data_IF_806471196422
#
_entry.id   IF_806471196422
#
_cell.length_a   1.000
_cell.length_b   1.000
_cell.length_c   1.000
_cell.angle_alpha   90.00
_cell.angle_beta   90.00
_cell.angle_gamma   90.00
#
_symmetry.space_group_name_H-M   'P 1'
#
loop_
_entity.id
_entity.type
_entity.pdbx_description
1 polymer ?
#
# COMPACT_ATOMS: atom_id res chain seq x y z
N UNK A 1 -16.63 6.67 -4.75
CA UNK A 1 -16.39 6.88 -5.79
C UNK A 1 -15.01 6.40 -6.22
N UNK A 2 -14.79 6.11 -7.41
CA UNK A 2 -13.85 5.63 -7.86
C UNK A 2 -12.91 6.49 -8.17
N UNK A 3 -12.81 8.48 -7.59
CA UNK A 3 -11.78 9.26 -8.08
C UNK A 3 -10.46 8.48 -6.62
N UNK A 4 -9.10 8.52 -6.87
CA UNK A 4 -8.23 8.85 -5.79
C UNK A 4 -8.42 10.06 -4.98
N UNK A 5 -9.21 11.28 -5.85
CA UNK A 5 -9.36 12.13 -4.94
C UNK A 5 -10.43 12.10 -4.08
N UNK A 6 -11.48 11.83 -4.47
CA UNK A 6 -12.89 11.38 -3.95
C UNK A 6 -12.99 10.16 -2.38
N UNK A 7 -11.69 9.26 -2.78
CA UNK A 7 -11.19 8.42 -1.72
C UNK A 7 -10.64 9.44 -1.03
N UNK A 8 -9.70 10.16 -0.63
CA UNK A 8 -9.00 10.74 0.49
C UNK A 8 -10.21 12.06 1.22
N UNK A 9 -10.67 12.74 -0.17
CA UNK A 9 -11.94 13.38 0.86
C UNK A 9 -12.80 12.60 1.70
N UNK A 10 -13.50 11.45 1.28
CA UNK A 10 -14.10 10.84 2.14
C UNK A 10 -13.56 10.21 3.44
N UNK A 11 -12.53 9.89 3.36
CA UNK A 11 -11.60 9.55 4.47
C UNK A 11 -11.66 10.91 5.80
N UNK A 12 -11.43 12.27 4.61
CA UNK A 12 -11.79 13.50 5.65
C UNK A 12 -12.63 13.62 6.68
N UNK A 13 -13.50 13.49 5.61
CA UNK A 13 -14.61 13.40 6.06
C UNK A 13 -15.47 12.52 7.27
N UNK A 14 -14.63 11.10 7.09
CA UNK A 14 -15.29 10.29 7.98
C UNK A 14 -14.18 10.61 8.93
N UNK A 15 -13.51 11.60 9.29
CA UNK A 15 -12.40 11.29 10.06
C UNK A 15 -11.78 10.68 10.82
N UNK A 16 -11.74 9.42 9.79
CA UNK A 16 -11.01 7.87 10.49
C UNK A 16 -10.29 7.43 8.94
N UNK A 17 -9.12 6.71 8.87
CA UNK A 17 -8.52 6.09 7.92
C UNK A 17 -9.13 4.83 7.82
N UNK A 18 -9.05 4.58 6.51
CA UNK A 18 -9.84 3.19 6.26
C UNK A 18 -9.09 1.98 6.69
N UNK A 19 -7.97 1.89 6.77
CA UNK A 19 -7.04 1.13 7.88
C UNK A 19 -8.08 0.20 8.59
N UNK A 20 -8.57 1.10 9.49
CA UNK A 20 -9.25 0.84 11.08
C UNK A 20 -10.15 -0.18 10.65
N UNK A 21 -12.15 0.64 9.77
CA UNK A 21 -12.49 -0.34 9.08
C UNK A 21 -12.41 -1.61 8.65
N UNK A 22 -11.22 -1.50 7.48
CA UNK A 22 -11.04 -2.55 6.67
C UNK A 22 -9.39 -2.93 7.34
N UNK A 23 -9.62 -3.83 8.56
CA UNK A 23 -7.78 -4.22 8.83
C UNK A 23 -7.45 -5.32 7.86
N UNK A 24 -8.70 -6.19 7.66
CA UNK A 24 -8.44 -7.40 6.68
C UNK A 24 -8.19 -6.77 5.42
N UNK A 25 -8.53 -5.93 4.99
CA UNK A 25 -8.16 -5.44 3.49
C UNK A 25 -7.01 -5.12 3.34
N UNK A 26 -6.84 -4.27 4.30
CA UNK A 26 -5.30 -3.51 4.27
C UNK A 26 -4.44 -4.93 4.22
N UNK A 27 -4.05 -6.09 5.41
CA UNK A 27 -3.13 -6.92 5.40
C UNK A 27 -3.55 -7.88 3.95
N UNK A 28 -4.91 -7.86 3.21
CA UNK A 28 -5.18 -8.50 1.76
C UNK A 28 -4.05 -8.19 0.85
N UNK A 29 -4.27 -7.16 0.66
CA UNK A 29 -3.85 -5.82 -0.23
C UNK A 29 -2.36 -5.51 -0.04
N UNK A 30 -1.96 -5.66 1.18
CA UNK A 30 -0.07 -5.51 1.41
C UNK A 30 0.48 -6.96 1.22
N UNK A 31 -0.57 -8.07 1.56
CA UNK A 31 0.24 -9.70 1.25
C UNK A 31 0.58 -9.57 -0.23
N UNK A 32 -0.66 -9.07 -1.17
CA UNK A 32 -1.27 -9.36 -2.27
C UNK A 32 -0.08 -8.59 -3.25
N UNK A 33 0.20 -7.02 -2.79
CA UNK A 33 1.48 -6.05 -3.11
C UNK A 33 2.47 -6.89 -3.38
N UNK A 34 3.18 -7.63 -2.11
CA UNK A 34 4.56 -7.77 -2.26
C UNK A 34 4.72 -8.97 -3.37
N UNK A 35 3.73 -9.66 -3.49
CA UNK A 35 3.38 -11.05 -4.16
C UNK A 35 3.30 -10.61 -5.83
N UNK A 36 2.96 -9.22 -6.09
CA UNK A 36 3.15 -8.84 -7.14
C UNK A 36 4.18 -8.15 -7.72
N UNK A 37 4.89 -7.67 -6.59
CA UNK A 37 6.13 -6.89 -7.19
C UNK A 37 7.32 -7.68 -6.96
N UNK A 38 7.05 -9.51 -6.99
CA UNK A 38 7.73 -10.39 -7.21
C UNK A 38 9.25 -10.18 -6.26
N UNK A 39 9.10 -9.71 -4.96
CA UNK A 39 9.97 -9.04 -4.10
C UNK A 39 10.24 -10.59 -3.09
N UNK A 40 11.35 -10.49 -2.57
CA UNK A 40 11.66 -11.89 -1.51
C UNK A 40 10.78 -11.24 -0.85
N UNK A 41 9.66 -11.88 -0.29
CA UNK A 41 10.07 -13.79 -0.14
C UNK A 41 9.24 -14.31 -1.37
N UNK A 42 8.85 -13.60 -2.38
CA UNK A 42 7.79 -14.11 -3.31
C UNK A 42 8.75 -14.39 -4.93
N UNK A 43 9.82 -14.24 -5.03
CA UNK A 43 10.81 -13.74 -6.30
C UNK A 43 10.61 -15.49 -6.56
N UNK A 44 9.44 -15.58 -7.22
CA UNK A 44 9.87 -16.91 -8.36
C UNK A 44 10.45 -17.07 -9.30
N UNK A 45 9.97 -15.69 -10.06
CA UNK A 45 10.57 -15.07 -11.27
C UNK A 45 12.49 -15.20 -11.21
N UNK A 46 12.73 -14.71 -10.41
CA UNK A 46 14.14 -14.78 -9.95
C UNK A 46 15.03 -15.96 -9.47
N UNK A 47 13.86 -16.83 -8.95
CA UNK A 47 14.33 -17.92 -7.79
C UNK A 47 14.27 -19.38 -8.96
N UNK A 48 12.73 -19.51 -9.98
CA UNK A 48 12.86 -20.73 -10.90
C UNK A 48 13.85 -21.04 -11.78
N UNK A 49 14.86 -20.11 -11.47
CA UNK A 49 15.99 -19.98 -12.84
C UNK A 49 17.27 -20.70 -12.28
N UNK A 50 17.55 -21.39 -11.08
CA UNK A 50 17.79 -21.49 -9.72
C UNK A 50 19.10 -22.41 -10.51
N UNK A 51 19.43 -22.77 -11.95
CA UNK A 51 20.41 -23.00 -12.59
C UNK A 51 21.31 -21.92 -13.83
N UNK A 52 20.80 -21.20 -13.60
CA UNK A 52 21.76 -20.04 -14.72
C UNK A 52 20.35 -18.58 -14.18
N UNK A 53 21.08 -17.92 -13.42
CA UNK A 53 20.09 -16.20 -12.65
C UNK A 53 19.91 -16.04 -13.63
N UNK A 54 18.79 -15.91 -14.00
CA UNK A 54 17.27 -15.72 -15.33
C UNK A 54 17.61 -14.49 -15.85
N UNK A 55 17.11 -13.36 -15.73
CA UNK A 55 17.45 -12.33 -16.69
C UNK A 55 18.32 -11.69 -16.52
N UNK A 56 19.04 -11.80 -15.23
CA UNK A 56 20.55 -11.02 -14.82
C UNK A 56 21.20 -11.81 -15.29
N UNK A 57 21.03 -12.84 -16.06
CA UNK A 57 22.45 -13.40 -17.34
C UNK A 57 22.18 -13.20 -18.68
N UNK A 58 20.51 -12.99 -19.07
CA UNK A 58 20.33 -12.84 -20.33
C UNK A 58 20.70 -11.20 -20.88
N UNK A 59 20.26 -10.34 -19.75
CA UNK A 59 20.72 -9.26 -19.92
C UNK A 59 21.53 -8.18 -19.14
N UNK A 60 22.25 -7.60 -20.28
CA UNK A 60 23.28 -6.78 -19.47
C UNK A 60 23.39 -5.16 -20.13
N UNK A 61 23.89 -4.31 -19.49
CA UNK A 61 24.13 -2.48 -19.79
C UNK A 61 22.87 -2.47 -19.56
N UNK A 62 22.47 -1.51 -20.24
CA UNK A 62 21.61 -0.45 -19.94
C UNK A 62 19.85 -1.79 -19.68
N UNK A 63 19.66 -2.46 -20.93
CA UNK A 63 19.12 -3.50 -20.45
C UNK A 63 18.78 -4.00 -18.76
N UNK A 64 19.14 -4.03 -18.41
CA UNK A 64 19.62 -5.02 -17.12
C UNK A 64 19.08 -3.43 -16.06
N UNK A 65 19.56 -2.77 -16.48
CA UNK A 65 19.12 -1.40 -15.60
C UNK A 65 17.97 -1.18 -15.66
N UNK A 66 16.97 -1.39 -16.86
CA UNK A 66 15.84 -0.64 -17.18
C UNK A 66 14.72 -1.93 -16.23
N UNK A 67 15.12 -3.03 -16.06
CA UNK A 67 14.25 -4.05 -15.23
C UNK A 67 14.52 -3.58 -13.94
N UNK A 68 15.88 -3.56 -13.60
CA UNK A 68 15.58 -2.85 -11.76
C UNK A 68 15.31 -1.66 -11.47
N UNK A 69 15.03 -0.48 -12.10
CA UNK A 69 14.25 0.65 -11.88
C UNK A 69 12.76 0.42 -12.46
N UNK A 70 12.04 -0.56 -13.14
CA UNK A 70 11.10 -1.11 -13.27
C UNK A 70 10.65 -1.79 -11.98
N UNK A 71 11.27 -2.89 -11.18
CA UNK A 71 10.86 -3.21 -10.53
C UNK A 71 10.53 -2.37 -9.14
N UNK A 72 11.67 -1.49 -9.27
CA UNK A 72 11.71 -0.34 -8.00
C UNK A 72 10.38 0.29 -7.97
N UNK A 73 10.32 1.20 -9.73
CA UNK A 73 8.93 2.07 -9.89
C UNK A 73 7.76 1.10 -9.26
N UNK A 74 7.26 -0.54 -9.30
CA UNK A 74 6.61 -0.81 -9.31
C UNK A 74 6.09 -0.72 -7.92
N UNK A 75 7.28 -1.36 -6.83
CA UNK A 75 7.50 -1.15 -5.32
C UNK A 75 6.64 0.23 -4.81
N UNK A 76 7.26 1.37 -5.57
CA UNK A 76 6.94 2.65 -5.39
C UNK A 76 5.10 2.97 -5.64
N UNK A 77 5.10 2.46 -6.64
CA UNK A 77 3.52 2.71 -7.47
C UNK A 77 2.48 2.02 -6.90
N UNK A 78 2.99 0.61 -5.57
CA UNK A 78 1.91 -0.23 -4.70
C UNK A 78 2.13 0.55 -3.69
N UNK A 79 2.97 0.84 -3.55
CA UNK A 79 2.95 1.89 -1.83
C UNK A 79 2.56 2.86 -1.92
N UNK A 80 2.26 4.12 -3.14
CA UNK A 80 1.55 5.19 -3.18
C UNK A 80 0.19 4.83 -3.19
N UNK A 81 -0.10 3.32 -4.26
CA UNK A 81 -1.74 3.13 -3.77
C UNK A 81 -2.40 2.87 -2.47
N UNK A 82 -1.10 2.21 -1.82
CA UNK A 82 -0.92 1.13 -0.54
C UNK A 82 -2.27 2.91 0.47
N UNK A 83 -1.02 3.79 0.29
CA UNK A 83 -1.02 5.26 1.29
C UNK A 83 -2.43 6.08 1.24
N UNK A 84 -2.61 5.86 -0.45
CA UNK A 84 -4.04 6.72 -0.76
C UNK A 84 -5.00 6.02 -0.61
N UNK A 85 -5.23 5.03 -0.38
CA UNK A 85 -6.52 3.87 -0.13
C UNK A 85 -6.52 3.65 1.13
N UNK A 86 -5.49 3.16 1.82
CA UNK A 86 -5.56 3.02 3.33
C UNK A 86 -5.24 4.08 4.61
N UNK A 87 -4.57 4.70 4.24
CA UNK A 87 -3.90 5.69 5.11
C UNK A 87 -3.85 7.16 4.91
N UNK A 88 -4.89 7.52 4.30
CA UNK A 88 -5.48 9.25 3.66
C UNK A 88 -4.59 9.90 2.83
N UNK A 89 -3.86 9.62 2.11
CA UNK A 89 -2.97 10.02 0.96
C UNK A 89 -1.93 11.19 1.64
N UNK A 90 -2.46 12.46 1.31
CA UNK A 90 -1.99 13.66 1.75
C UNK A 90 -1.94 14.29 3.28
N UNK A 91 -3.40 13.48 3.90
CA UNK A 91 -4.08 13.89 5.32
C UNK A 91 -2.75 13.54 6.30
N UNK A 92 -2.82 14.65 6.75
CA UNK A 92 -1.83 14.56 8.47
C UNK A 92 -2.55 13.04 9.18
N UNK A 93 -1.58 12.38 9.87
CA UNK A 93 -2.00 11.21 10.96
C UNK A 93 -3.54 12.33 11.82
N UNK A 94 -4.32 11.45 11.86
CA UNK A 94 -5.16 12.05 12.29
C UNK A 94 -5.86 13.57 12.11
N UNK A 95 -6.90 13.92 11.11
CA UNK A 95 -6.88 15.02 10.90
C UNK A 95 -7.91 15.80 11.94
N UNK A 96 -8.24 15.27 12.90
CA UNK A 96 -9.56 15.41 13.70
C UNK A 96 -8.88 16.67 15.02
N UNK A 97 -7.80 15.69 15.12
CA UNK A 97 -6.20 16.30 16.67
C UNK A 97 -6.00 17.28 16.67
N UNK A 98 -6.62 18.54 17.75
CA UNK A 98 -5.96 19.59 16.82
C UNK A 98 -4.87 20.13 17.82
N UNK A 99 -4.50 18.94 18.89
CA UNK A 99 -2.90 18.79 19.41
C UNK A 99 -1.97 18.67 18.16
N UNK A 100 -2.09 17.47 17.36
CA UNK A 100 -1.63 17.15 16.35
C UNK A 100 -0.91 17.94 15.00
N UNK A 101 -1.68 19.35 15.39
CA UNK A 101 -1.56 20.24 14.53
C UNK A 101 -0.31 20.92 14.00
N UNK A 102 0.91 20.74 14.99
CA UNK A 102 2.06 21.38 15.02
C UNK A 102 2.41 20.05 14.21
N UNK A 103 2.75 18.87 13.57
CA UNK A 103 3.47 18.38 12.81
C UNK A 103 3.50 18.60 11.03
N UNK A 104 2.03 19.45 11.46
CA UNK A 104 2.58 20.38 9.86
C UNK A 104 3.49 21.41 9.72
N UNK A 105 4.36 21.36 10.02
CA UNK A 105 5.57 22.30 10.24
C UNK A 105 5.52 23.15 9.32
N UNK A 106 5.43 22.78 7.68
CA UNK A 106 5.39 23.36 6.64
C UNK A 106 4.56 24.39 6.40
N UNK A 107 3.11 24.14 7.56
CA UNK A 107 2.26 25.61 6.96
C UNK A 107 2.70 26.69 7.92
N UNK A 108 3.33 26.43 8.90
CA UNK A 108 3.83 27.58 10.04
C UNK A 108 5.09 28.33 8.98
N UNK A 109 6.36 27.44 8.18
CA UNK A 109 7.06 28.02 7.87
C UNK A 109 7.16 28.60 6.54
N UNK A 110 6.41 27.99 5.51
CA UNK A 110 6.00 28.72 4.44
C UNK A 110 4.87 29.00 4.47
N UNK A 111 4.73 30.92 3.56
CA UNK A 111 3.89 31.64 3.53
C UNK A 111 3.02 30.87 2.43
N UNK A 112 1.90 31.30 2.04
CA UNK A 112 0.35 31.08 0.77
C UNK A 112 0.42 29.78 0.70
N UNK A 113 -0.40 29.23 -0.27
CA UNK A 113 -0.38 28.19 -0.41
C UNK A 113 0.75 27.04 -0.94
N UNK A 114 2.23 27.16 -0.75
CA UNK A 114 3.04 26.50 -0.75
C UNK A 114 3.27 25.35 0.47
N UNK A 115 2.75 25.80 1.98
CA UNK A 115 2.83 25.56 3.03
C UNK A 115 1.63 24.30 3.13
N UNK A 116 0.83 24.20 2.90
CA UNK A 116 -0.20 23.00 2.63
C UNK A 116 0.56 21.77 1.92
N UNK A 117 0.79 22.73 0.69
CA UNK A 117 1.30 21.40 -0.34
C UNK A 117 2.15 20.72 -0.12
N UNK A 118 3.28 21.58 1.12
CA UNK A 118 5.03 20.89 1.12
C UNK A 118 4.73 19.89 2.27
N UNK A 119 3.48 19.89 3.14
CA UNK A 119 2.73 19.47 4.49
C UNK A 119 2.06 17.96 3.67
N UNK A 120 1.21 18.02 3.23
CA UNK A 120 1.14 17.17 1.93
C UNK A 120 1.97 16.19 1.44
N UNK A 121 2.92 16.62 0.93
CA UNK A 121 3.73 15.71 -0.10
C UNK A 121 4.70 15.39 1.29
N UNK A 122 4.91 15.83 2.00
CA UNK A 122 5.91 15.41 3.02
C UNK A 122 4.94 14.09 3.88
N UNK A 123 3.98 13.94 4.10
CA UNK A 123 3.00 13.05 4.62
C UNK A 123 2.84 11.73 3.35
N UNK A 124 2.57 11.82 2.56
CA UNK A 124 2.28 10.91 1.43
C UNK A 124 4.14 10.02 1.22
N UNK A 125 5.27 11.42 1.12
CA UNK A 125 6.60 10.64 1.39
C UNK A 125 6.74 10.04 2.12
N UNK A 126 6.57 10.26 3.43
CA UNK A 126 6.61 9.77 4.73
C UNK A 126 5.82 7.94 4.75
N UNK A 127 4.40 8.18 4.25
CA UNK A 127 3.75 7.05 4.41
C UNK A 127 4.18 5.98 3.44
N UNK A 128 4.42 6.04 2.36
CA UNK A 128 5.23 5.39 1.42
C UNK A 128 6.87 4.69 1.47
N UNK A 129 7.72 5.93 2.24
CA UNK A 129 8.47 5.42 2.94
C UNK A 129 8.73 4.47 4.22
N UNK A 130 7.34 4.55 4.71
CA UNK A 130 6.62 3.39 5.70
C UNK A 130 6.86 2.21 5.20
N UNK A 131 5.83 2.21 4.22
CA UNK A 131 5.66 0.76 3.24
C UNK A 131 6.53 0.09 2.41
N UNK A 132 7.45 0.99 2.40
CA UNK A 132 8.93 0.62 1.64
C UNK A 132 9.87 0.12 2.56
N UNK A 133 9.96 0.42 3.53
CA UNK A 133 10.59 0.09 4.95
C UNK A 133 9.71 -1.29 5.08
N UNK A 134 8.38 -1.45 5.39
CA UNK A 134 8.07 -2.77 5.56
C UNK A 134 8.51 -3.68 4.52
N UNK A 135 8.49 -3.63 3.23
CA UNK A 135 9.02 -4.27 2.17
C UNK A 135 10.37 -4.96 2.49
N UNK A 136 11.57 -4.23 3.11
CA UNK A 136 12.82 -4.65 3.72
C UNK A 136 12.48 -5.28 4.53
N UNK A 137 11.78 -5.17 5.73
CA UNK A 137 12.15 -6.08 6.75
C UNK A 137 10.90 -7.42 6.81
N UNK A 138 10.32 -7.35 6.20
CA UNK A 138 9.52 -8.57 5.62
C UNK A 138 10.62 -9.43 4.69
N UNK A 139 11.43 -9.28 4.04
CA UNK A 139 12.76 -9.59 3.60
C UNK A 139 13.39 -9.99 3.62
N UNK A 140 13.91 -8.87 5.59
CA UNK A 140 15.15 -9.27 6.36
C UNK A 140 14.29 -10.47 7.31
N UNK A 141 13.13 -10.95 7.48
CA UNK A 141 12.03 -11.46 8.51
C UNK A 141 11.67 -13.09 7.98
N UNK A 142 11.46 -13.02 6.60
CA UNK A 142 10.60 -14.54 6.34
C UNK A 142 11.48 -14.69 5.12
N UNK A 143 11.29 -16.74 5.42
CA UNK A 143 12.08 -17.38 4.38
C UNK A 143 11.35 -16.91 3.24
N UNK A 144 12.26 -17.62 2.11
CA UNK A 144 12.17 -17.49 0.75
C UNK A 144 10.42 -18.86 0.45
N UNK A 145 9.34 -18.88 -0.13
CA UNK A 145 8.01 -19.08 0.06
C UNK A 145 8.56 -20.08 -1.69
N UNK A 146 8.29 -21.09 -1.64
CA UNK A 146 8.04 -21.98 -2.80
C UNK A 146 6.32 -21.73 -4.30
N UNK A 147 6.88 -21.73 -5.16
CA UNK A 147 5.76 -21.52 -5.54
C UNK A 147 4.09 -22.36 -5.00
N UNK A 148 4.05 -23.69 -5.29
CA UNK A 148 3.17 -23.99 -4.70
C UNK A 148 2.40 -23.75 -3.53
N UNK A 149 3.19 -23.20 -2.52
CA UNK A 149 2.63 -22.42 -1.11
C UNK A 149 1.94 -21.51 -1.51
N UNK A 150 2.82 -20.32 -2.08
CA UNK A 150 2.11 -18.96 -2.42
C UNK A 150 0.66 -19.30 -3.18
N UNK A 151 0.70 -20.00 -4.30
CA UNK A 151 -0.28 -20.20 -4.91
C UNK A 151 -1.38 -20.64 -4.06
N UNK A 152 -1.12 -21.91 -3.24
CA UNK A 152 -2.07 -22.19 -1.78
C UNK A 152 -2.96 -21.03 -1.16
N UNK A 153 -1.76 -20.04 -0.72
CA UNK A 153 -2.06 -18.82 -0.01
C UNK A 153 -3.26 -18.22 -0.77
N UNK A 154 -3.21 -17.93 -2.16
CA UNK A 154 -3.76 -17.07 -2.90
C UNK A 154 -4.89 -17.66 -2.95
N UNK A 155 -5.16 -18.33 -3.63
CA UNK A 155 -6.60 -19.36 -3.79
C UNK A 155 -7.46 -20.08 -2.62
N UNK A 156 -6.51 -20.26 -1.90
CA UNK A 156 -7.43 -20.98 -0.76
C UNK A 156 -7.46 -20.46 0.22
N UNK A 157 -6.36 -19.21 0.48
CA UNK A 157 -6.52 -17.85 1.51
C UNK A 157 -7.03 -16.43 1.61
N UNK A 158 -6.56 -16.08 0.59
CA UNK A 158 -6.26 -14.39 0.30
C UNK A 158 -7.62 -14.18 -0.65
N UNK A 159 -8.17 -15.25 -1.56
CA UNK A 159 -9.06 -14.51 -2.22
C UNK A 159 -10.51 -15.34 -1.71
N UNK A 160 -11.07 -15.96 -1.17
CA UNK A 160 -11.98 -16.27 -0.10
C UNK A 160 -12.23 -15.40 1.16
N UNK A 161 -11.24 -14.85 1.73
CA UNK A 161 -11.10 -13.74 2.69
C UNK A 161 -11.61 -12.60 2.24
N UNK A 162 -10.62 -12.09 0.98
CA UNK A 162 -11.33 -10.90 0.16
C UNK A 162 -12.83 -10.75 -0.09
N UNK A 163 -13.43 -12.09 -0.64
CA UNK A 163 -14.47 -12.28 -1.12
C UNK A 163 -15.49 -12.05 0.72
N UNK A 164 -14.78 -12.74 1.14
CA UNK A 164 -16.00 -12.13 2.81
C UNK A 164 -15.73 -11.00 3.71
N UNK A 165 -14.93 -10.45 3.39
CA UNK A 165 -14.22 -9.05 3.95
C UNK A 165 -15.46 -7.78 2.98
N UNK A 166 -15.55 -8.58 1.64
CA UNK A 166 -16.59 -7.60 0.47
C UNK A 166 -18.03 -7.63 0.96
N UNK A 167 -18.43 -8.48 1.61
CA UNK A 167 -19.85 -9.33 1.44
C UNK A 167 -19.63 -8.80 3.03
N UNK A 168 -19.17 -9.25 3.67
CA UNK A 168 -19.23 -8.02 5.07
C UNK A 168 -19.34 -6.74 5.22
N UNK A 169 -18.46 -5.78 4.48
CA UNK A 169 -18.54 -4.84 3.94
C UNK A 169 -19.99 -3.98 3.39
N UNK A 170 -20.60 -5.01 2.68
CA UNK A 170 -21.61 -4.52 1.74
C UNK A 170 -22.64 -4.85 2.77
N UNK A 171 -22.68 -5.47 3.65
CA UNK A 171 -23.63 -6.04 4.59
C UNK A 171 -23.83 -4.92 6.12
N UNK A 172 -23.08 -4.98 6.27
CA UNK A 172 -22.75 -3.65 6.76
C UNK A 172 -22.76 -1.99 6.67
N UNK A 173 -22.82 -1.80 5.72
CA UNK A 173 -23.54 -0.73 5.08
C UNK A 173 -24.94 -0.41 4.96
N UNK A 174 -25.26 -1.97 4.16
CA UNK A 174 -26.92 -2.15 4.34
C UNK A 174 -27.83 -1.83 5.79
N UNK A 175 -26.73 -2.76 6.54
CA UNK A 175 -27.60 -2.41 8.10
C UNK A 175 -27.16 -1.20 8.57
N UNK A 176 -26.10 -0.13 8.56
CA UNK A 176 -25.97 1.18 8.65
C UNK A 176 -27.02 2.00 8.23
N UNK A 177 -27.38 2.00 6.91
CA UNK A 177 -28.16 2.62 5.89
C UNK A 177 -29.48 2.22 6.62
N UNK A 178 -29.94 1.29 6.94
CA UNK A 178 -31.33 0.91 7.58
C UNK A 178 -31.79 1.52 9.01
N UNK A 179 -30.60 1.95 9.84
CA UNK A 179 -30.53 2.56 11.29
C UNK A 179 -30.47 3.92 10.93
N UNK A 180 -30.11 4.64 9.73
CA UNK A 180 -30.55 5.92 9.33
C UNK A 180 -31.86 6.38 8.76
N UNK A 181 -32.69 6.05 8.92
CA UNK A 181 -33.70 6.37 8.44
C UNK A 181 -35.02 6.54 9.23
#
# INVERSE_FOLDING_TARGET
TASMVGIVEAQREAHLWFFIPQIIGVVIYFIAGVAETNRAPFDLAEAETELVSGFHTEYSGMRFGIYFIAEYANMLIVSAVATTMFFGGWLRPFPNVSWLAFLDIFNYILPGEWGPFMSGLMWVIIKVSGFIFLYYWIRATFPRYRYDQLMSIGWKCLLPLALANIMATGALLLWLGQTGA
#
